data_IF_709600202060
#
_entry.id   IF_709600202060
#
_cell.length_a   1.000
_cell.length_b   1.000
_cell.length_c   1.000
_cell.angle_alpha   90.00
_cell.angle_beta   90.00
_cell.angle_gamma   90.00
#
_symmetry.space_group_name_H-M   'P 1'
#
loop_
_entity.id
_entity.type
_entity.pdbx_description
1 polymer ?
#
# COMPACT_ATOMS: atom_id res chain seq x y z
N UNK A 1 -20.66 66.11 -7.85
CA UNK A 1 -21.45 65.86 -8.93
C UNK A 1 -20.96 66.04 -10.10
N UNK A 2 -21.92 64.31 -10.70
CA UNK A 2 -22.07 63.60 -11.68
C UNK A 2 -21.25 62.16 -11.89
N UNK A 3 -21.73 60.85 -11.30
CA UNK A 3 -22.28 60.41 -12.18
C UNK A 3 -21.40 59.71 -13.28
N UNK A 4 -21.12 58.55 -13.04
CA UNK A 4 -21.85 57.01 -12.74
C UNK A 4 -22.38 56.61 -14.33
N UNK A 5 -21.43 55.12 -14.61
CA UNK A 5 -21.55 54.70 -15.90
C UNK A 5 -21.24 53.03 -15.61
N UNK A 6 -21.66 52.34 -14.99
CA UNK A 6 -21.65 50.49 -14.56
C UNK A 6 -21.57 50.54 -16.17
N UNK A 7 -19.87 49.51 -15.96
CA UNK A 7 -20.03 48.36 -17.24
C UNK A 7 -20.21 46.59 -16.92
N UNK A 8 -21.09 46.82 -16.89
CA UNK A 8 -21.73 44.83 -16.89
C UNK A 8 -22.43 44.89 -18.37
N UNK A 9 -21.80 44.25 -19.09
CA UNK A 9 -22.47 43.70 -20.76
C UNK A 9 -23.32 42.62 -20.00
N UNK A 10 -24.12 41.41 -20.81
CA UNK A 10 -24.83 40.78 -20.44
C UNK A 10 -23.58 39.32 -20.93
N UNK A 11 -22.94 38.06 -20.56
CA UNK A 11 -22.45 37.07 -21.14
C UNK A 11 -23.18 36.56 -22.36
N UNK A 12 -22.77 36.03 -23.38
CA UNK A 12 -22.85 35.31 -24.51
C UNK A 12 -23.55 34.14 -24.36
N UNK A 13 -24.43 33.43 -24.98
CA UNK A 13 -25.20 32.16 -24.63
C UNK A 13 -24.55 31.22 -25.25
N UNK A 14 -24.57 30.10 -24.84
CA UNK A 14 -23.40 28.78 -24.89
C UNK A 14 -24.24 27.71 -25.62
N UNK A 15 -25.06 27.34 -26.63
CA UNK A 15 -25.81 26.38 -27.39
C UNK A 15 -25.53 24.72 -26.81
N UNK A 16 -26.60 24.46 -26.11
CA UNK A 16 -26.81 23.15 -26.02
C UNK A 16 -26.71 21.79 -26.26
N UNK A 17 -26.22 21.35 -25.80
CA UNK A 17 -26.00 19.46 -26.09
C UNK A 17 -27.15 18.69 -25.18
N UNK A 18 -28.02 18.71 -25.99
CA UNK A 18 -29.33 17.75 -24.86
C UNK A 18 -29.43 16.47 -25.58
N UNK A 19 -28.85 15.01 -24.64
CA UNK A 19 -29.02 13.98 -25.02
C UNK A 19 -29.45 12.98 -23.60
N UNK A 20 -30.71 13.07 -23.26
CA UNK A 20 -31.09 11.64 -22.47
C UNK A 20 -30.26 10.44 -22.49
N UNK A 21 -29.82 9.91 -21.36
CA UNK A 21 -29.53 8.85 -21.43
C UNK A 21 -30.56 7.94 -20.80
N UNK A 22 -31.57 7.33 -21.75
CA UNK A 22 -32.70 6.11 -20.77
C UNK A 22 -32.09 5.34 -20.02
N UNK A 23 -32.48 5.37 -19.08
CA UNK A 23 -32.46 4.00 -17.69
C UNK A 23 -32.93 2.86 -18.40
N UNK A 24 -32.48 1.68 -18.75
CA UNK A 24 -33.58 0.51 -18.79
C UNK A 24 -33.30 0.03 -17.41
N UNK A 25 -34.34 -0.40 -16.89
CA UNK A 25 -34.13 -1.18 -15.75
C UNK A 25 -35.17 -2.55 -16.25
N UNK A 26 -34.75 -3.30 -15.67
CA UNK A 26 -34.97 -4.86 -15.66
C UNK A 26 -34.85 -5.20 -14.23
N UNK A 27 -36.25 -4.97 -13.12
CA UNK A 27 -36.13 -6.22 -12.22
C UNK A 27 -37.04 -7.88 -12.58
N UNK A 28 -36.23 -8.79 -12.26
CA UNK A 28 -36.81 -9.67 -12.45
C UNK A 28 -36.28 -11.12 -11.34
N UNK A 29 -37.18 -11.49 -10.45
CA UNK A 29 -37.26 -11.73 -8.73
C UNK A 29 -36.76 -13.53 -9.39
N UNK A 30 -36.46 -13.80 -8.14
CA UNK A 30 -35.50 -15.51 -8.33
C UNK A 30 -36.16 -17.31 -8.35
N UNK A 31 -35.58 -17.93 -8.35
CA UNK A 31 -35.67 -19.59 -8.08
C UNK A 31 -36.70 -20.40 -8.67
N UNK A 32 -35.91 -21.17 -9.07
CA UNK A 32 -36.73 -22.94 -9.88
C UNK A 32 -35.38 -24.14 -9.24
N UNK A 33 -35.08 -24.14 -8.76
CA UNK A 33 -34.51 -25.41 -8.20
C UNK A 33 -35.34 -26.80 -9.42
N UNK A 34 -35.43 -27.81 -10.22
CA UNK A 34 -35.67 -28.91 -10.17
C UNK A 34 -35.08 -29.90 -10.73
N UNK A 35 -34.79 -31.70 -10.86
CA UNK A 35 -34.07 -32.52 -10.94
C UNK A 35 -33.70 -33.15 -11.75
N UNK A 36 -32.47 -33.12 -12.42
CA UNK A 36 -32.24 -35.00 -12.96
C UNK A 36 -33.17 -36.12 -13.10
N UNK A 37 -33.45 -36.88 -13.90
CA UNK A 37 -32.33 -37.60 -14.99
C UNK A 37 -32.52 -38.03 -16.27
N UNK A 38 -31.83 -38.49 -17.22
CA UNK A 38 -30.93 -40.10 -17.07
C UNK A 38 -30.75 -40.42 -18.13
N UNK A 39 -30.11 -41.47 -18.91
CA UNK A 39 -29.82 -42.26 -19.77
C UNK A 39 -30.09 -41.81 -21.11
N UNK A 40 -28.74 -41.82 -21.80
CA UNK A 40 -27.82 -42.95 -23.00
C UNK A 40 -28.47 -43.38 -24.28
N UNK A 41 -27.74 -42.80 -25.44
CA UNK A 41 -27.26 -43.72 -26.27
C UNK A 41 -26.67 -43.19 -27.31
N UNK A 42 -25.41 -44.14 -28.03
CA UNK A 42 -24.31 -43.91 -28.96
C UNK A 42 -25.24 -44.36 -30.34
N UNK A 43 -24.67 -43.47 -31.22
CA UNK A 43 -23.97 -43.74 -32.53
C UNK A 43 -23.87 -42.57 -33.71
N UNK A 44 -22.42 -42.42 -34.26
CA UNK A 44 -21.60 -42.83 -35.28
C UNK A 44 -21.41 -42.36 -36.85
N UNK A 45 -20.76 -41.57 -36.67
CA UNK A 45 -20.53 -41.81 -38.80
C UNK A 45 -19.56 -40.48 -39.13
N UNK A 46 -18.35 -40.79 -39.55
CA UNK A 46 -17.88 -39.83 -40.99
C UNK A 46 -16.98 -38.77 -39.80
N UNK A 47 -15.56 -38.94 -39.97
CA UNK A 47 -14.97 -39.43 -40.87
C UNK A 47 -14.33 -37.49 -41.20
N UNK A 48 -12.74 -37.70 -40.95
CA UNK A 48 -12.14 -35.84 -41.18
C UNK A 48 -10.37 -36.60 -40.80
N UNK A 49 -9.56 -37.01 -41.95
CA UNK A 49 -7.90 -36.91 -41.28
C UNK A 49 -7.39 -35.68 -41.72
N UNK A 50 -6.49 -35.81 -40.40
CA UNK A 50 -5.09 -34.65 -40.89
C UNK A 50 -4.31 -34.92 -39.14
N UNK A 51 -3.04 -35.31 -40.28
CA UNK A 51 -1.92 -36.03 -39.79
C UNK A 51 -1.10 -35.30 -38.85
N UNK A 52 -0.74 -36.15 -37.74
CA UNK A 52 0.43 -35.54 -37.01
C UNK A 52 1.54 -37.10 -37.19
N UNK A 53 2.52 -35.86 -37.68
CA UNK A 53 4.04 -36.61 -37.98
C UNK A 53 4.62 -37.21 -36.56
N UNK A 54 4.60 -38.55 -36.53
CA UNK A 54 5.46 -39.12 -35.13
C UNK A 54 6.51 -39.46 -35.77
N UNK A 55 8.17 -39.56 -35.55
CA UNK A 55 8.91 -40.16 -35.93
C UNK A 55 9.57 -40.91 -34.72
N UNK A 56 9.16 -42.01 -34.71
CA UNK A 56 10.14 -43.01 -34.42
C UNK A 56 10.85 -43.93 -34.96
N UNK A 57 12.18 -44.00 -35.04
CA UNK A 57 12.96 -44.83 -33.67
C UNK A 57 14.19 -45.26 -34.43
N UNK A 58 15.27 -44.80 -33.12
CA UNK A 58 16.04 -46.44 -32.74
C UNK A 58 17.32 -46.15 -32.76
N UNK A 59 18.27 -45.97 -31.67
CA UNK A 59 19.82 -47.23 -31.69
C UNK A 59 20.11 -46.99 -30.09
N UNK A 60 19.25 -48.66 -29.55
CA UNK A 60 20.05 -48.23 -28.19
C UNK A 60 20.84 -49.68 -28.54
N UNK A 61 22.54 -49.69 -27.76
CA UNK A 61 23.16 -50.80 -27.27
C UNK A 61 24.63 -49.96 -26.58
N UNK A 62 24.51 -49.73 -25.70
CA UNK A 62 25.90 -49.96 -24.95
C UNK A 62 25.89 -49.53 -23.41
N UNK A 63 25.99 -50.87 -22.97
CA UNK A 63 27.09 -50.65 -21.22
C UNK A 63 26.08 -49.89 -20.35
N UNK A 64 26.30 -51.13 -19.27
CA UNK A 64 25.90 -50.49 -17.75
C UNK A 64 26.93 -50.42 -17.41
N UNK A 65 27.13 -49.37 -16.78
CA UNK A 65 28.22 -49.11 -15.34
C UNK A 65 27.77 -49.15 -14.54
N UNK A 66 27.61 -49.40 -12.87
CA UNK A 66 27.04 -49.21 -11.83
C UNK A 66 27.83 -47.97 -11.25
N UNK A 67 27.25 -47.03 -10.77
CA UNK A 67 27.83 -45.62 -9.93
C UNK A 67 27.18 -45.56 -9.00
N UNK A 68 27.24 -45.81 -7.54
CA UNK A 68 26.38 -46.05 -5.95
C UNK A 68 26.68 -44.11 -6.16
N UNK A 69 25.23 -44.23 -5.78
CA UNK A 69 25.00 -42.47 -5.15
C UNK A 69 25.29 -42.46 -3.78
N UNK A 70 25.84 -41.15 -3.12
CA UNK A 70 26.65 -41.16 -2.46
C UNK A 70 25.43 -41.01 -0.93
N UNK A 71 25.46 -41.61 0.01
CA UNK A 71 24.26 -41.49 1.07
C UNK A 71 24.57 -40.64 1.73
N UNK A 72 23.95 -39.37 1.96
CA UNK A 72 24.69 -38.42 3.26
C UNK A 72 24.55 -39.38 5.00
N UNK A 73 25.42 -38.97 5.42
CA UNK A 73 25.86 -39.89 7.01
C UNK A 73 24.20 -39.56 7.66
N UNK A 74 23.95 -40.49 8.45
CA UNK A 74 22.88 -40.02 9.41
C UNK A 74 23.47 -39.17 11.08
N UNK A 75 22.63 -38.68 11.36
CA UNK A 75 23.13 -37.62 12.50
C UNK A 75 22.75 -38.87 13.91
N UNK A 76 23.93 -38.79 14.68
CA UNK A 76 23.57 -39.89 15.55
C UNK A 76 23.22 -38.63 17.14
N UNK A 77 22.28 -38.96 17.18
CA UNK A 77 21.25 -38.34 18.68
C UNK A 77 22.10 -38.17 19.98
N UNK A 78 22.22 -36.95 20.46
CA UNK A 78 23.14 -37.19 21.51
C UNK A 78 22.15 -36.55 22.69
N UNK A 79 21.60 -36.79 23.91
CA UNK A 79 21.59 -35.99 25.08
C UNK A 79 20.19 -35.20 25.15
N UNK A 80 19.52 -36.23 26.60
CA UNK A 80 18.85 -35.39 27.29
C UNK A 80 18.69 -34.07 27.56
N UNK A 81 17.78 -32.89 27.69
CA UNK A 81 18.09 -31.53 27.92
C UNK A 81 18.52 -31.29 29.10
N UNK A 82 19.55 -30.94 29.46
CA UNK A 82 20.04 -30.28 30.89
C UNK A 82 19.29 -28.85 30.58
N UNK A 83 19.05 -28.85 32.18
CA UNK A 83 17.90 -27.41 32.45
C UNK A 83 19.34 -26.86 33.10
N UNK A 84 18.77 -25.34 32.81
CA UNK A 84 20.14 -24.06 32.94
C UNK A 84 21.58 -23.60 32.03
N UNK A 85 20.49 -22.65 31.62
CA UNK A 85 21.53 -21.90 31.27
C UNK A 85 20.56 -19.77 31.44
N UNK A 86 20.91 -19.75 32.61
CA UNK A 86 20.47 -18.09 32.58
C UNK A 86 20.55 -17.46 31.46
N UNK A 87 19.69 -16.83 31.16
CA UNK A 87 19.52 -16.14 29.85
C UNK A 87 20.68 -14.53 29.76
N UNK A 88 20.95 -14.60 28.93
CA UNK A 88 21.95 -13.36 28.88
C UNK A 88 21.08 -12.36 28.88
N UNK A 89 21.06 -11.05 29.46
CA UNK A 89 19.73 -10.20 29.53
C UNK A 89 20.44 -9.75 28.12
N UNK A 90 19.41 -9.28 27.23
CA UNK A 90 19.46 -8.32 26.44
C UNK A 90 19.20 -6.91 26.74
N UNK A 91 20.42 -6.79 26.92
CA UNK A 91 20.67 -5.13 27.04
C UNK A 91 20.15 -4.39 25.31
N UNK A 92 18.79 -4.13 25.35
CA UNK A 92 18.57 -3.29 24.90
C UNK A 92 19.88 -2.19 24.72
N UNK A 93 20.22 -1.60 24.07
CA UNK A 93 21.03 -0.77 23.75
C UNK A 93 19.84 1.06 23.37
N UNK A 94 19.73 1.55 24.58
CA UNK A 94 18.87 2.46 24.23
C UNK A 94 19.10 3.35 23.34
N UNK A 95 18.81 3.06 22.01
CA UNK A 95 18.72 4.55 21.32
C UNK A 95 18.48 5.56 21.75
N UNK A 96 19.47 6.46 21.73
CA UNK A 96 19.07 8.56 22.04
C UNK A 96 17.62 8.23 22.29
N UNK A 97 17.33 8.57 23.69
CA UNK A 97 15.98 8.80 24.10
C UNK A 97 15.90 9.67 23.45
N UNK A 98 15.21 10.35 22.57
CA UNK A 98 14.54 11.38 21.79
C UNK A 98 14.54 11.99 23.60
N UNK A 99 15.53 12.85 23.80
CA UNK A 99 15.24 13.71 24.60
C UNK A 99 13.97 14.47 24.92
N UNK A 100 13.17 14.94 25.52
CA UNK A 100 12.28 15.40 26.13
C UNK A 100 11.85 16.60 26.09
N UNK A 101 12.16 17.70 24.88
CA UNK A 101 12.00 18.63 24.32
C UNK A 101 10.70 18.24 23.32
N UNK A 102 9.83 19.64 22.99
CA UNK A 102 9.37 19.82 22.26
C UNK A 102 9.40 18.91 20.64
N UNK A 103 8.97 17.96 20.01
CA UNK A 103 9.42 17.45 19.28
C UNK A 103 9.74 18.34 17.60
N UNK A 104 10.70 18.43 17.18
CA UNK A 104 10.88 19.07 16.41
C UNK A 104 9.94 19.05 15.00
N UNK A 105 9.31 19.88 14.61
CA UNK A 105 8.65 19.65 13.19
C UNK A 105 9.60 19.09 11.90
N UNK A 106 8.88 18.19 11.64
CA UNK A 106 9.84 17.62 10.72
C UNK A 106 9.11 17.79 9.18
N UNK A 107 10.26 17.89 8.23
CA UNK A 107 10.23 18.36 7.03
C UNK A 107 10.08 16.96 6.27
N UNK A 108 8.68 16.61 5.17
CA UNK A 108 8.71 15.04 4.43
C UNK A 108 8.73 15.08 3.31
N UNK A 109 9.09 14.29 2.58
CA UNK A 109 9.00 14.03 1.55
C UNK A 109 7.49 12.20 1.35
N UNK A 110 6.87 12.75 0.58
CA UNK A 110 5.80 12.29 0.69
C UNK A 110 5.21 11.54 -0.91
N UNK A 111 4.45 9.94 -0.67
CA UNK A 111 3.98 10.01 -2.03
C UNK A 111 2.22 10.23 -1.62
N UNK A 112 1.95 10.45 -2.68
CA UNK A 112 0.14 11.04 -2.61
C UNK A 112 -0.31 10.19 -3.72
N UNK A 113 -1.64 9.55 -2.97
CA UNK A 113 -2.51 8.83 -4.00
C UNK A 113 -3.53 9.70 -4.69
N UNK A 114 -3.53 9.67 -5.77
CA UNK A 114 -5.42 10.19 -6.66
C UNK A 114 -6.42 10.21 -5.73
N UNK A 115 -7.23 10.74 -5.87
CA UNK A 115 -8.31 11.06 -5.54
C UNK A 115 -9.45 9.54 -4.60
N UNK A 116 -9.03 9.13 -5.64
CA UNK A 116 -10.07 7.67 -5.36
C UNK A 116 -9.53 7.37 -3.98
N UNK A 117 -8.23 7.19 -4.54
CA UNK A 117 -7.56 5.87 -3.09
C UNK A 117 -7.26 7.10 -1.56
N UNK A 118 -7.32 8.85 -2.18
CA UNK A 118 -7.53 9.57 -0.84
C UNK A 118 -8.84 9.45 0.16
N UNK A 119 -10.18 9.12 -0.80
CA UNK A 119 -11.27 9.34 -0.86
C UNK A 119 -11.53 8.03 0.29
N UNK A 120 -10.73 6.35 -0.27
CA UNK A 120 -10.91 5.15 0.34
C UNK A 120 -10.58 5.41 1.89
N UNK A 121 -9.31 5.53 1.64
CA UNK A 121 -8.64 6.26 3.00
C UNK A 121 -9.46 6.92 4.09
N UNK A 122 -9.81 8.02 3.60
CA UNK A 122 -10.74 8.85 4.40
C UNK A 122 -11.93 8.67 4.69
N UNK A 123 -12.34 7.39 4.24
CA UNK A 123 -13.53 6.78 4.96
C UNK A 123 -13.32 6.01 6.44
N UNK A 124 -12.15 5.63 6.22
CA UNK A 124 -11.93 4.73 7.52
C UNK A 124 -11.16 5.98 8.73
N UNK A 125 -10.85 7.23 8.06
CA UNK A 125 -10.66 8.34 8.89
C UNK A 125 -11.87 8.64 9.44
N UNK A 126 -13.53 9.00 8.91
CA UNK A 126 -14.30 9.30 9.12
C UNK A 126 -15.01 8.08 10.04
N UNK A 127 -14.92 7.13 9.73
CA UNK A 127 -15.42 5.68 10.92
C UNK A 127 -14.77 6.10 12.13
N UNK A 128 -13.84 5.89 12.32
CA UNK A 128 -13.14 6.15 13.52
C UNK A 128 -13.65 7.70 14.12
N UNK A 129 -13.17 8.58 13.49
CA UNK A 129 -13.62 9.64 14.45
C UNK A 129 -15.22 9.93 14.47
N UNK A 130 -16.01 9.03 13.93
CA UNK A 130 -17.90 9.42 13.84
C UNK A 130 -17.87 8.31 15.52
N UNK A 131 -16.91 7.11 15.46
CA UNK A 131 -16.78 6.39 16.53
C UNK A 131 -16.66 6.48 17.77
N UNK A 132 -15.69 7.70 18.09
CA UNK A 132 -15.21 8.93 18.64
C UNK A 132 -13.98 8.26 19.47
N UNK A 133 -13.22 7.53 18.50
CA UNK A 133 -11.64 6.74 18.37
C UNK A 133 -11.01 8.19 17.62
N UNK A 134 -9.58 8.44 18.21
CA UNK A 134 -8.79 9.20 17.54
C UNK A 134 -8.38 9.09 16.00
N UNK A 135 -8.39 9.96 14.82
CA UNK A 135 -8.47 9.92 13.99
C UNK A 135 -7.64 10.79 13.23
N UNK A 136 -6.84 10.44 11.93
CA UNK A 136 -6.22 11.32 11.27
C UNK A 136 -6.92 12.87 10.76
N UNK A 137 -8.72 12.14 10.65
CA UNK A 137 -9.76 13.33 10.28
C UNK A 137 -9.79 14.37 11.49
N UNK A 138 -8.80 13.70 12.92
CA UNK A 138 -8.99 14.77 13.58
C UNK A 138 -7.80 16.35 13.21
N UNK A 139 -6.86 15.81 12.55
CA UNK A 139 -6.02 17.35 11.87
C UNK A 139 -6.53 17.96 11.01
N UNK A 140 -6.66 18.65 11.18
CA UNK A 140 -7.79 19.94 10.11
C UNK A 140 -6.10 21.12 9.05
N UNK A 141 -5.25 20.63 9.57
CA UNK A 141 -4.19 20.81 8.62
C UNK A 141 -4.14 20.85 7.35
N UNK A 142 -3.29 21.90 6.43
CA UNK A 142 -3.65 21.72 5.15
C UNK A 142 -2.66 20.79 4.14
N UNK A 143 -1.58 20.15 5.22
CA UNK A 143 -0.42 19.14 4.73
C UNK A 143 -1.29 17.68 5.28
N UNK A 144 -2.77 17.59 5.60
CA UNK A 144 -2.87 16.48 6.25
C UNK A 144 -3.71 15.96 4.86
N UNK A 145 -3.27 14.70 4.49
CA UNK A 145 -4.03 14.14 3.51
C UNK A 145 -3.68 12.37 3.37
N UNK A 146 -4.13 11.88 2.87
CA UNK A 146 -3.75 10.29 2.66
C UNK A 146 -2.41 10.01 2.08
N UNK A 147 -1.08 10.04 2.51
CA UNK A 147 -0.11 9.59 1.92
C UNK A 147 0.81 8.65 2.79
N UNK A 148 1.94 8.65 1.93
CA UNK A 148 3.33 7.57 2.07
C UNK A 148 4.61 7.93 2.24
N UNK A 149 4.71 8.07 3.45
CA UNK A 149 5.95 9.03 3.48
C UNK A 149 7.12 8.31 3.34
N UNK A 150 8.60 9.51 2.76
CA UNK A 150 9.16 8.28 2.23
C UNK A 150 10.49 8.51 2.93
N UNK A 151 10.52 9.76 3.15
CA UNK A 151 11.62 10.48 4.33
C UNK A 151 10.62 11.86 5.33
N UNK A 152 11.58 11.81 6.75
CA UNK A 152 11.28 12.41 7.44
C UNK A 152 12.61 12.96 8.31
N UNK A 153 12.97 14.36 8.14
CA UNK A 153 14.24 15.08 8.81
C UNK A 153 13.73 16.28 9.43
N UNK A 154 14.27 16.75 10.49
CA UNK A 154 14.83 18.16 10.70
C UNK A 154 15.33 18.99 9.59
N UNK A 155 15.92 18.84 8.69
CA UNK A 155 15.54 19.60 7.28
C UNK A 155 15.90 18.45 6.34
N UNK A 156 15.82 19.20 5.10
CA UNK A 156 15.89 18.05 3.69
C UNK A 156 16.88 18.69 3.35
N UNK A 157 17.85 17.93 2.83
CA UNK A 157 18.99 18.55 1.87
C UNK A 157 18.47 18.66 0.52
N UNK A 158 18.94 19.47 -0.48
CA UNK A 158 18.43 19.97 -1.76
C UNK A 158 18.95 18.58 -2.60
N UNK A 159 20.26 18.01 -2.31
CA UNK A 159 20.16 16.94 -2.50
C UNK A 159 19.47 15.72 -2.64
N UNK A 160 18.40 15.50 -1.57
CA UNK A 160 17.38 15.00 -1.59
C UNK A 160 15.91 15.15 -2.19
N UNK A 161 16.26 16.44 -2.60
CA UNK A 161 15.14 17.17 -3.51
C UNK A 161 15.53 16.77 -4.53
N UNK A 162 16.29 17.36 -5.24
CA UNK A 162 16.89 16.87 -6.54
C UNK A 162 17.19 14.78 -7.13
N UNK A 163 16.97 14.25 -6.04
CA UNK A 163 16.84 13.23 -6.57
C UNK A 163 15.94 12.57 -6.17
N UNK A 164 15.03 12.98 -5.32
CA UNK A 164 13.56 12.39 -5.62
C UNK A 164 12.73 13.50 -6.80
N UNK A 165 13.17 14.29 -7.28
CA UNK A 165 12.67 14.91 -8.88
C UNK A 165 12.96 13.81 -9.72
N UNK A 166 14.45 13.43 -9.31
CA UNK A 166 14.68 12.70 -11.05
C UNK A 166 14.19 11.30 -10.95
N UNK A 167 13.96 10.86 -9.41
CA UNK A 167 14.32 9.31 -9.70
C UNK A 167 12.27 8.56 -9.19
N UNK A 168 11.89 9.69 -8.44
CA UNK A 168 10.41 9.61 -8.05
C UNK A 168 9.49 10.24 -8.76
N UNK A 169 9.33 11.20 -9.62
CA UNK A 169 8.53 11.82 -10.35
C UNK A 169 8.40 11.06 -11.43
N UNK A 170 9.62 10.62 -12.32
CA UNK A 170 9.29 9.98 -13.52
C UNK A 170 9.22 8.55 -13.69
N UNK A 171 8.64 7.76 -12.28
CA UNK A 171 8.08 6.76 -11.72
C UNK A 171 6.64 6.45 -11.67
N UNK A 172 6.05 7.67 -11.43
CA UNK A 172 4.53 7.99 -11.27
C UNK A 172 3.90 7.86 -12.63
N UNK A 173 2.70 7.43 -12.80
CA UNK A 173 2.47 7.09 -11.82
C UNK A 173 2.36 5.78 -11.12
N UNK A 174 2.00 4.93 -10.37
CA UNK A 174 2.75 3.79 -9.60
C UNK A 174 1.14 3.03 -9.12
N UNK A 175 0.90 2.25 -8.86
CA UNK A 175 -0.45 1.12 -8.22
C UNK A 175 0.64 0.20 -7.15
N UNK A 176 -0.15 0.95 -6.01
CA UNK A 176 0.53 0.42 -4.80
C UNK A 176 -0.90 -0.47 -3.90
N UNK A 177 -0.89 -0.96 -2.95
CA UNK A 177 -2.10 -1.74 -2.48
C UNK A 177 -1.99 -1.77 -0.78
N UNK A 178 -3.08 -0.39 -0.29
CA UNK A 178 -3.06 -0.61 1.33
C UNK A 178 -3.60 -1.26 1.97
N UNK A 179 -2.96 -2.18 2.99
CA UNK A 179 -3.71 -3.35 3.32
C UNK A 179 -2.81 -3.83 4.86
N UNK A 180 -3.18 -5.01 5.27
CA UNK A 180 -2.39 -4.95 6.48
C UNK A 180 -2.59 -4.06 7.51
N UNK A 181 -2.90 -4.38 8.97
CA UNK A 181 -3.07 -3.41 10.01
C UNK A 181 -1.53 -3.22 10.60
N UNK A 182 -1.11 -2.07 10.59
CA UNK A 182 0.20 -1.67 11.33
C UNK A 182 -0.07 -0.76 12.96
N UNK A 183 0.72 -1.45 13.46
CA UNK A 183 0.52 -1.28 14.90
C UNK A 183 2.05 -0.25 15.92
N UNK A 184 1.89 1.18 16.01
CA UNK A 184 3.15 1.43 15.88
C UNK A 184 3.18 2.34 17.10
N UNK A 185 4.58 1.93 18.21
CA UNK A 185 4.32 2.73 19.12
C UNK A 185 4.62 2.07 20.65
N UNK A 186 4.17 2.74 21.90
CA UNK A 186 4.33 2.43 23.04
C UNK A 186 2.74 2.40 23.28
N UNK A 187 2.79 3.38 24.51
CA UNK A 187 1.29 3.51 25.22
C UNK A 187 0.51 4.46 24.48
N UNK A 188 0.54 4.95 23.29
CA UNK A 188 -0.18 5.50 22.43
C UNK A 188 0.35 5.00 21.27
N UNK A 189 -0.77 4.44 20.26
CA UNK A 189 -0.65 3.92 19.15
C UNK A 189 -0.47 4.41 18.08
N UNK A 190 0.09 4.29 16.92
CA UNK A 190 -0.58 4.98 16.27
C UNK A 190 -0.95 3.57 14.84
N UNK A 191 -2.29 3.65 14.44
CA UNK A 191 -2.63 2.60 13.51
C UNK A 191 -2.90 2.91 12.50
N UNK A 192 -2.23 2.21 11.18
CA UNK A 192 -1.64 2.31 9.67
C UNK A 192 -2.02 0.99 9.34
N UNK A 193 -2.18 1.21 7.39
CA UNK A 193 -2.39 0.25 7.06
C UNK A 193 -0.71 -0.05 6.32
N UNK A 194 -0.48 -1.10 6.14
CA UNK A 194 0.78 -1.73 5.60
C UNK A 194 0.87 -1.09 3.72
N UNK A 195 1.77 -0.62 3.26
CA UNK A 195 1.50 -0.61 1.58
C UNK A 195 2.79 -1.82 1.01
N UNK A 196 1.99 -1.92 0.04
CA UNK A 196 2.87 -2.86 -0.93
C UNK A 196 3.04 -2.19 -2.29
N UNK A 197 4.44 -2.32 -2.37
CA UNK A 197 4.87 -1.58 -3.39
C UNK A 197 6.02 -2.64 -4.31
N UNK A 198 5.96 -2.54 -5.74
CA UNK A 198 6.90 -2.30 -6.47
C UNK A 198 8.27 -2.23 -5.84
N UNK A 199 9.05 -3.29 -5.94
CA UNK A 199 10.64 -3.58 -5.50
C UNK A 199 11.31 -1.91 -6.07
N UNK A 200 11.38 -1.81 -7.72
CA UNK A 200 11.75 -0.54 -7.97
C UNK A 200 11.15 0.66 -7.76
N UNK A 201 10.09 0.49 -6.96
CA UNK A 201 9.46 1.72 -5.77
C UNK A 201 10.04 1.85 -4.77
N UNK A 202 10.47 0.97 -4.07
CA UNK A 202 11.21 0.79 -2.79
C UNK A 202 12.86 1.27 -2.84
N UNK A 203 13.35 0.98 -4.21
CA UNK A 203 14.96 1.24 -4.48
C UNK A 203 15.23 2.26 -4.77
N UNK A 204 13.89 3.15 -5.42
CA UNK A 204 13.76 4.72 -5.73
C UNK A 204 13.82 5.61 -4.39
N UNK A 205 12.60 4.82 -3.69
CA UNK A 205 12.91 6.07 -2.13
C UNK A 205 13.70 5.16 -1.49
N UNK A 206 14.84 4.84 -1.38
CA UNK A 206 15.96 3.86 -0.65
C UNK A 206 17.17 4.97 -1.12
N UNK A 207 16.85 5.06 -2.80
CA UNK A 207 18.35 6.56 -3.10
C UNK A 207 17.88 7.74 -3.10
N UNK A 208 16.43 8.07 -2.39
CA UNK A 208 16.26 9.58 -1.89
C UNK A 208 16.76 9.21 -0.48
N UNK A 209 16.37 8.48 0.44
CA UNK A 209 16.40 8.25 2.12
C UNK A 209 17.77 8.60 2.20
N UNK A 210 18.96 7.57 1.48
CA UNK A 210 20.29 7.75 1.36
C UNK A 210 20.83 9.30 1.47
N UNK A 211 20.23 9.97 1.00
CA UNK A 211 20.78 11.64 1.04
C UNK A 211 20.41 12.41 2.30
N UNK A 212 19.67 11.46 3.00
CA UNK A 212 19.34 11.86 4.27
C UNK A 212 19.71 11.43 5.57
N UNK A 213 20.91 11.60 5.77
CA UNK A 213 21.76 10.83 7.11
C UNK A 213 20.71 10.82 8.01
N UNK A 214 20.39 12.10 8.99
CA UNK A 214 19.84 12.07 9.88
C UNK A 214 18.28 12.22 10.25
N UNK A 215 17.81 11.33 9.20
CA UNK A 215 16.28 10.95 8.85
C UNK A 215 16.20 10.32 10.09
N UNK A 216 14.38 10.96 10.85
CA UNK A 216 13.81 10.34 11.87
C UNK A 216 13.55 8.53 12.08
N UNK A 217 13.38 7.84 10.73
CA UNK A 217 13.45 6.55 10.77
C UNK A 217 15.05 6.03 9.55
N UNK A 218 15.09 4.55 10.67
CA UNK A 218 16.79 3.93 10.04
C UNK A 218 16.19 3.57 8.96
N UNK A 219 15.15 2.54 9.23
CA UNK A 219 14.52 2.01 8.28
C UNK A 219 12.69 2.72 7.37
N UNK A 220 12.53 2.03 5.81
CA UNK A 220 11.53 2.32 5.49
C UNK A 220 10.69 1.45 5.37
N UNK A 221 9.25 1.84 6.26
CA UNK A 221 7.97 0.91 6.71
C UNK A 221 6.94 1.97 5.74
N UNK A 222 6.63 1.68 4.55
CA UNK A 222 5.77 2.27 3.69
C UNK A 222 3.94 2.07 4.58
N UNK A 223 3.58 3.09 4.49
CA UNK A 223 2.07 2.92 5.46
C UNK A 223 1.32 4.13 5.19
N UNK A 224 -0.40 4.34 5.23
CA UNK A 224 -0.83 4.79 5.18
C UNK A 224 -1.47 5.01 6.77
N UNK A 225 -1.14 6.32 7.61
CA UNK A 225 -1.69 6.12 8.88
C UNK A 225 -3.09 6.48 8.91
N UNK A 226 -3.90 5.67 9.62
CA UNK A 226 -5.17 6.14 9.76
C UNK A 226 -5.37 7.08 10.85
N UNK A 227 -4.64 6.33 11.98
CA UNK A 227 -5.08 7.26 13.45
C UNK A 227 -3.62 7.54 14.25
N UNK A 228 -3.23 8.45 15.17
CA UNK A 228 -2.26 8.15 16.08
C UNK A 228 -2.86 8.62 17.21
N UNK A 229 -1.70 8.54 18.29
CA UNK A 229 -2.17 8.12 19.46
C UNK A 229 -3.41 7.58 20.74
N UNK A 230 -3.75 6.58 19.67
CA UNK A 230 -5.05 5.88 20.39
C UNK A 230 -4.22 4.93 21.43
N UNK A 231 -5.46 5.32 22.81
CA UNK A 231 -4.82 4.64 24.59
C UNK A 231 -5.11 2.87 23.34
N UNK A 232 -3.98 2.32 24.16
CA UNK A 232 -4.42 0.72 24.13
C UNK A 232 -5.69 0.49 24.58
N UNK A 233 -5.80 0.68 25.51
CA UNK A 233 -7.50 0.06 25.72
C UNK A 233 -8.73 0.13 25.04
N UNK A 234 -8.35 1.59 23.84
CA UNK A 234 -9.35 1.53 22.54
C UNK A 234 -9.13 0.65 21.05
N UNK A 235 -7.70 0.08 21.14
CA UNK A 235 -7.27 -0.56 20.16
C UNK A 235 -8.01 -1.52 19.64
N UNK A 236 -8.74 -2.67 20.26
CA UNK A 236 -9.59 -3.99 19.97
C UNK A 236 -10.67 -3.21 18.95
N UNK A 237 -11.57 -2.00 19.82
CA UNK A 237 -12.70 -1.05 19.18
C UNK A 237 -12.32 -0.28 17.72
N UNK A 238 -11.18 -0.14 17.58
CA UNK A 238 -10.13 0.93 16.48
C UNK A 238 -9.79 -0.23 15.52
N UNK A 239 -9.63 -1.79 15.69
CA UNK A 239 -9.31 -2.45 15.09
C UNK A 239 -9.97 -2.93 14.13
N UNK A 240 -11.39 -3.71 15.23
CA UNK A 240 -12.44 -4.08 14.70
C UNK A 240 -13.27 -3.06 13.73
N UNK A 241 -13.64 -2.01 13.88
CA UNK A 241 -13.91 -0.91 12.95
C UNK A 241 -13.37 -0.86 11.90
N UNK A 242 -12.00 -0.81 11.77
CA UNK A 242 -11.25 -0.58 10.54
C UNK A 242 -11.31 -2.04 9.66
N UNK A 243 -11.41 -3.23 10.08
CA UNK A 243 -11.13 -4.39 9.57
C UNK A 243 -9.73 -4.58 9.16
N UNK A 244 -10.24 -5.46 7.64
CA UNK A 244 -9.14 -5.85 6.82
C UNK A 244 -9.42 -5.41 5.79
N UNK A 245 -9.28 -3.99 5.23
CA UNK A 245 -9.40 -3.36 4.45
C UNK A 245 -8.26 -3.56 2.97
N UNK A 246 -8.75 -3.89 2.13
CA UNK A 246 -7.34 -3.76 0.62
C UNK A 246 -7.64 -2.63 -0.08
N UNK A 247 -7.26 -1.80 -0.14
CA UNK A 247 -7.57 -0.45 -0.76
C UNK A 247 -6.16 -0.44 -1.76
N UNK A 248 -6.26 0.26 -3.04
CA UNK A 248 -5.65 0.26 -4.25
C UNK A 248 -5.61 1.79 -3.92
N UNK A 249 -3.76 2.21 -3.97
CA UNK A 249 -3.68 3.49 -4.02
C UNK A 249 -2.61 3.67 -5.44
N UNK A 250 -3.47 4.74 -6.22
CA UNK A 250 -2.52 4.95 -7.27
C UNK A 250 -1.76 5.99 -7.28
N UNK A 251 -0.43 5.99 -6.40
CA UNK A 251 0.34 7.19 -6.02
C UNK A 251 0.46 8.42 -7.71
N UNK A 252 0.23 9.34 -7.52
CA UNK A 252 0.40 9.92 -8.36
C UNK A 252 1.17 11.15 -8.69
N UNK A 253 1.75 11.51 -7.28
CA UNK A 253 2.49 12.91 -6.81
C UNK A 253 3.28 12.59 -6.16
N UNK A 254 4.64 12.95 -6.10
CA UNK A 254 5.69 13.50 -5.31
C UNK A 254 5.57 14.97 -4.35
N UNK A 255 4.88 14.91 -3.39
CA UNK A 255 5.26 16.66 -2.55
C UNK A 255 6.68 16.69 -1.13
N UNK A 256 6.75 17.67 -1.19
CA UNK A 256 7.59 18.44 -0.03
C UNK A 256 6.48 18.80 1.04
N UNK A 257 7.07 18.68 2.06
CA UNK A 257 5.93 19.66 3.19
C UNK A 257 7.16 20.25 4.50
N UNK A 258 7.11 21.15 4.24
CA UNK A 258 7.69 22.37 5.30
C UNK A 258 6.85 23.20 6.44
N UNK A 259 7.35 22.48 7.37
CA UNK A 259 6.40 22.57 8.61
C UNK A 259 6.71 24.08 8.77
N UNK A 260 7.91 24.50 8.75
CA UNK A 260 8.31 25.79 9.46
C UNK A 260 7.44 27.19 8.21
N UNK A 261 7.37 26.70 6.95
CA UNK A 261 6.50 27.93 6.41
C UNK A 261 4.55 27.39 6.28
N UNK A 262 4.83 25.82 6.80
CA UNK A 262 3.49 25.63 6.68
C UNK A 262 2.80 25.40 4.92
N UNK A 263 3.75 25.06 4.44
CA UNK A 263 3.85 24.85 2.78
C UNK A 263 3.66 23.60 2.43
N UNK A 264 2.74 22.99 1.05
CA UNK A 264 2.84 22.10 0.41
C UNK A 264 3.48 22.15 -0.79
N UNK A 265 4.82 21.41 -1.21
CA UNK A 265 4.76 21.90 -2.92
C UNK A 265 5.01 20.64 -3.37
N UNK A 266 4.36 20.48 -4.84
CA UNK A 266 4.48 18.89 -5.72
C UNK A 266 5.98 19.34 -6.06
N UNK A 267 6.53 18.47 -5.80
CA UNK A 267 7.90 18.15 -5.94
C UNK A 267 8.51 17.79 -7.50
#
# INVERSE_FOLDING_TARGET
>A
MAAGQDLRGPPPAVPGHDRALRVAGRHLRPGAVLDRPGARSARAGARGRRRVARLRDDRLAGSRADRPVPVAPAVRGHGAPRAGAAGLPLRLRRTRAWQAGPMPKLHSLELVPDESGRGAVRRLWDALRDAGLPSQADHTGASNQPHVTVVEAEDLPDAAIDVARARLRGMLPVTATARGLLLLGGEKVTVALGVDLDDDVVRRVLAVRVQVPDRAHRGWLPHVTLARRVPRADLTRALELVGTPEIELRLTEVRRWDPDRGHVTTL
#
